data_IF_378786134265
#
_entry.id   IF_378786134265
#
_cell.length_a   1.000
_cell.length_b   1.000
_cell.length_c   1.000
_cell.angle_alpha   90.00
_cell.angle_beta   90.00
_cell.angle_gamma   90.00
#
_symmetry.space_group_name_H-M   'P 1'
#
loop_
_entity.id
_entity.type
_entity.pdbx_description
1 polymer ?
#
# COMPACT_ATOMS: atom_id res chain seq x y z
N UNK A 1 -1.10 -5.33 -1.49
CA UNK A 1 -2.25 -4.83 -2.17
C UNK A 1 -3.29 -3.29 -0.84
N UNK A 2 -3.59 -3.95 0.15
CA UNK A 2 -4.66 -3.32 0.94
C UNK A 2 -3.76 -2.25 1.38
N UNK A 3 -2.46 -2.25 2.17
CA UNK A 3 -1.97 -0.95 2.48
C UNK A 3 -1.72 0.10 1.17
N UNK A 4 -1.66 -0.58 0.00
CA UNK A 4 -1.17 0.38 -0.95
C UNK A 4 -2.37 1.77 -1.04
N UNK A 5 -3.66 1.32 -1.10
CA UNK A 5 -4.71 1.83 -0.95
C UNK A 5 -5.59 2.75 -0.29
N UNK A 6 -5.38 1.89 1.15
CA UNK A 6 -5.61 2.54 2.33
C UNK A 6 -5.82 3.77 2.87
N UNK A 7 -4.83 4.51 1.90
CA UNK A 7 -4.53 6.08 2.46
C UNK A 7 -5.65 6.86 1.48
N UNK A 8 -6.25 5.98 0.41
CA UNK A 8 -7.16 7.01 -0.64
C UNK A 8 -8.29 7.52 0.06
N UNK A 9 -8.91 8.22 -0.53
CA UNK A 9 -9.66 9.05 -0.32
C UNK A 9 -11.12 8.28 -0.43
N UNK A 10 -11.22 7.41 -1.29
CA UNK A 10 -12.30 6.01 -1.74
C UNK A 10 -12.21 5.04 -0.82
N UNK A 11 -11.41 4.75 0.07
CA UNK A 11 -10.93 3.31 1.03
C UNK A 11 -11.78 3.80 1.87
N UNK A 12 -12.36 2.51 2.49
CA UNK A 12 -13.21 2.28 3.78
C UNK A 12 -11.73 2.76 5.03
N UNK A 13 -12.67 3.51 5.96
CA UNK A 13 -12.23 3.97 7.10
C UNK A 13 -12.07 5.90 7.32
N UNK A 14 -12.26 6.16 8.26
CA UNK A 14 -12.05 7.49 8.70
C UNK A 14 -11.26 8.30 8.47
N UNK A 15 -11.43 9.41 8.27
CA UNK A 15 -10.10 10.00 7.86
C UNK A 15 -9.78 10.93 9.50
N UNK A 16 -8.40 10.79 10.12
CA UNK A 16 -8.20 11.17 11.35
C UNK A 16 -7.01 12.73 11.02
N UNK A 17 -6.97 13.23 11.90
CA UNK A 17 -5.68 14.26 11.74
C UNK A 17 -4.81 14.13 12.94
N UNK A 18 -3.54 13.82 13.02
CA UNK A 18 -3.10 13.73 14.35
C UNK A 18 -1.79 14.46 13.98
N UNK A 19 -0.98 15.13 14.95
CA UNK A 19 0.29 15.90 14.85
C UNK A 19 0.30 16.91 13.67
N UNK A 20 -0.85 17.71 12.96
CA UNK A 20 -1.01 18.24 11.53
C UNK A 20 -1.43 17.90 10.81
N UNK A 21 -0.86 16.27 10.62
CA UNK A 21 -1.41 15.52 9.28
C UNK A 21 -2.41 14.18 9.09
N UNK A 22 -2.84 14.34 7.71
CA UNK A 22 -4.05 13.43 7.76
C UNK A 22 -3.77 12.04 7.31
N UNK A 23 -4.74 11.03 7.81
CA UNK A 23 -4.21 9.76 7.87
C UNK A 23 -5.67 9.26 7.86
N UNK A 24 -5.58 8.10 7.04
CA UNK A 24 -6.54 7.00 7.02
C UNK A 24 -6.71 5.92 7.88
N UNK A 25 -7.97 5.36 8.68
CA UNK A 25 -7.59 4.59 9.66
C UNK A 25 -7.69 3.35 8.90
N UNK A 26 -6.75 2.58 8.84
CA UNK A 26 -6.97 1.31 8.58
C UNK A 26 -7.01 -0.12 9.80
N UNK A 27 -7.95 -1.23 9.29
CA UNK A 27 -8.39 -2.06 10.34
C UNK A 27 -8.22 -3.19 9.30
N UNK A 28 -7.19 -4.51 9.83
CA UNK A 28 -7.37 -5.72 9.58
C UNK A 28 -8.31 -6.50 9.45
N UNK A 29 -9.28 -7.52 8.95
CA UNK A 29 -9.96 -8.24 8.71
C UNK A 29 -10.61 -8.91 9.78
N UNK A 30 -9.51 -9.33 10.61
CA UNK A 30 -9.73 -10.53 11.98
C UNK A 30 -9.24 -9.31 13.16
N UNK A 31 -8.80 -8.06 12.99
CA UNK A 31 -9.22 -6.89 14.12
C UNK A 31 -10.40 -7.15 14.83
N UNK A 32 -10.28 -6.47 16.07
CA UNK A 32 -11.60 -6.93 16.96
C UNK A 32 -12.64 -5.61 16.35
N UNK A 33 -12.01 -4.38 16.03
CA UNK A 33 -13.20 -3.04 15.55
C UNK A 33 -13.64 -3.98 14.18
N UNK A 34 -13.01 -4.54 12.99
CA UNK A 34 -13.58 -5.17 12.26
C UNK A 34 -14.55 -6.28 12.14
N UNK A 35 -14.75 -7.03 13.14
CA UNK A 35 -15.35 -8.51 13.63
C UNK A 35 -16.54 -7.63 14.07
N UNK A 36 -16.65 -6.81 15.00
CA UNK A 36 -17.46 -5.57 15.29
C UNK A 36 -18.56 -5.29 14.24
N UNK A 37 -17.93 -4.83 13.34
CA UNK A 37 -18.83 -3.88 11.90
C UNK A 37 -19.07 -5.19 10.72
N UNK A 38 -18.86 -6.34 11.04
CA UNK A 38 -19.59 -7.50 10.14
C UNK A 38 -18.69 -8.63 9.60
N UNK A 39 -17.48 -8.35 10.23
CA UNK A 39 -16.79 -9.36 9.08
C UNK A 39 -16.34 -10.92 10.16
N UNK A 40 -16.63 -10.96 11.46
CA UNK A 40 -17.48 -12.21 11.92
C UNK A 40 -17.79 -13.16 11.11
N UNK A 41 -18.73 -12.84 10.13
CA UNK A 41 -19.38 -13.60 9.44
C UNK A 41 -18.02 -14.61 8.12
N UNK A 42 -17.06 -14.22 7.66
CA UNK A 42 -16.03 -14.55 7.54
C UNK A 42 -15.14 -15.27 8.19
N UNK A 43 -15.23 -15.35 9.50
CA UNK A 43 -14.62 -16.37 10.66
C UNK A 43 -15.37 -17.45 11.10
N UNK A 44 -16.97 -17.48 10.73
CA UNK A 44 -17.75 -18.16 11.37
C UNK A 44 -18.25 -17.79 12.90
N UNK A 45 -17.91 -16.58 13.02
CA UNK A 45 -18.09 -16.04 14.50
C UNK A 45 -19.54 -15.20 14.92
N UNK A 46 -20.27 -15.33 14.17
CA UNK A 46 -21.90 -14.43 13.82
C UNK A 46 -22.53 -14.39 14.99
N UNK A 47 -22.71 -15.39 15.59
CA UNK A 47 -23.46 -15.78 17.23
C UNK A 47 -22.34 -15.53 18.32
N UNK A 48 -21.35 -14.97 18.33
CA UNK A 48 -20.24 -14.66 19.20
C UNK A 48 -20.40 -12.68 20.04
N UNK A 49 -20.45 -12.65 20.82
CA UNK A 49 -19.84 -11.02 21.70
C UNK A 49 -18.79 -11.00 21.27
N UNK A 50 -18.34 -9.67 21.33
CA UNK A 50 -16.99 -8.88 20.34
C UNK A 50 -15.88 -9.54 21.66
N UNK A 51 -16.27 -9.84 23.06
CA UNK A 51 -15.25 -10.29 23.78
C UNK A 51 -15.20 -11.82 23.93
N UNK A 52 -15.69 -12.36 22.87
CA UNK A 52 -15.27 -13.97 22.72
C UNK A 52 -14.70 -13.90 20.98
N UNK A 53 -14.51 -12.77 20.22
CA UNK A 53 -13.90 -12.80 19.00
C UNK A 53 -11.89 -13.13 19.54
N UNK A 54 -11.61 -13.48 18.85
CA UNK A 54 -9.97 -13.80 18.72
C UNK A 54 -9.61 -12.49 17.46
N UNK A 55 -9.26 -11.33 18.04
CA UNK A 55 -8.45 -10.81 17.07
C UNK A 55 -7.08 -11.26 15.98
N UNK A 56 -7.34 -11.34 14.74
CA UNK A 56 -6.28 -11.43 13.67
C UNK A 56 -5.41 -11.04 13.18
N UNK A 57 -6.27 -9.50 13.27
CA UNK A 57 -5.66 -8.24 12.40
C UNK A 57 -4.89 -7.11 13.28
N UNK A 58 -4.51 -6.30 12.52
CA UNK A 58 -4.53 -5.25 13.46
C UNK A 58 -5.44 -3.93 12.64
N UNK A 59 -5.44 -2.50 13.79
CA UNK A 59 -5.78 -1.41 13.90
C UNK A 59 -4.69 -0.43 13.72
N UNK A 60 -4.74 0.20 12.63
CA UNK A 60 -3.73 1.19 12.78
C UNK A 60 -4.16 2.69 12.06
N UNK A 61 -3.45 2.93 11.38
CA UNK A 61 -3.45 4.47 10.64
C UNK A 61 -2.28 4.47 9.37
N UNK A 62 -2.84 4.93 7.91
CA UNK A 62 -2.23 4.97 7.25
C UNK A 62 -2.09 6.40 6.70
N UNK A 63 -1.17 6.97 5.94
CA UNK A 63 -1.01 8.30 5.21
C UNK A 63 -1.97 8.74 4.57
N UNK A 64 -2.95 10.05 4.76
CA UNK A 64 -4.09 10.19 3.62
C UNK A 64 -3.14 10.52 2.08
N UNK A 65 -3.60 10.05 0.91
CA UNK A 65 -3.02 9.56 0.21
C UNK A 65 -3.60 11.11 -1.36
N UNK A 66 -5.31 11.50 -1.00
CA UNK A 66 -5.89 11.78 -1.64
C UNK A 66 -6.62 11.03 -2.51
N UNK A 67 -7.32 11.33 -3.66
CA UNK A 67 -8.29 10.76 -4.69
C UNK A 67 -7.84 9.62 -4.79
N UNK A 68 -7.79 8.17 -5.11
CA UNK A 68 -7.67 7.14 -5.95
C UNK A 68 -7.01 7.11 -7.02
N UNK A 69 -7.51 7.76 -7.41
CA UNK A 69 -7.25 8.52 -9.33
C UNK A 69 -5.48 8.83 -9.55
N UNK A 70 -4.98 9.53 -8.56
CA UNK A 70 -4.34 9.99 -8.20
C UNK A 70 -3.01 8.67 -7.85
N UNK A 71 -3.01 8.18 -7.41
CA UNK A 71 -2.80 6.71 -6.93
C UNK A 71 -2.68 6.06 -8.16
N UNK A 72 -3.84 5.87 -8.79
CA UNK A 72 -3.65 4.63 -9.71
C UNK A 72 -2.51 5.47 -11.22
N UNK A 73 -3.08 6.81 -11.35
CA UNK A 73 -2.50 7.08 -12.43
C UNK A 73 -0.67 7.67 -12.27
N UNK A 74 -0.33 7.23 -10.55
CA UNK A 74 1.42 7.48 -10.67
C UNK A 74 1.66 5.81 -10.73
N UNK A 75 0.66 4.90 -10.11
CA UNK A 75 0.85 3.48 -10.34
C UNK A 75 1.48 3.07 -12.16
N UNK A 76 0.15 3.56 -12.60
CA UNK A 76 0.16 3.08 -14.38
C UNK A 76 1.81 3.75 -14.94
N UNK A 77 1.56 5.13 -14.37
CA UNK A 77 3.23 5.54 -14.79
C UNK A 77 4.47 5.05 -14.37
N UNK A 78 4.83 4.48 -13.70
CA UNK A 78 5.42 3.64 -12.91
C UNK A 78 5.30 2.26 -13.71
N UNK A 79 4.75 1.76 -14.09
CA UNK A 79 4.59 0.61 -14.77
C UNK A 79 4.93 1.29 -16.51
N UNK A 80 4.32 1.83 -16.58
CA UNK A 80 4.79 2.36 -18.44
C UNK A 80 6.54 2.60 -18.55
N UNK A 81 6.97 3.46 -17.65
CA UNK A 81 8.25 3.67 -17.11
C UNK A 81 9.31 2.31 -17.23
N UNK A 82 8.42 0.94 -16.24
CA UNK A 82 9.39 0.14 -16.37
C UNK A 82 9.51 -0.38 -17.49
N UNK A 83 8.05 -0.71 -18.51
CA UNK A 83 8.37 -1.25 -20.00
C UNK A 83 8.94 -0.39 -20.87
N UNK A 84 8.89 0.96 -20.61
CA UNK A 84 10.43 1.54 -21.44
C UNK A 84 11.55 0.89 -20.76
N UNK A 85 11.85 0.77 -19.71
CA UNK A 85 12.95 0.53 -19.13
C UNK A 85 13.94 -0.98 -19.61
N UNK A 86 12.86 -1.34 -19.56
CA UNK A 86 12.75 -3.12 -20.32
C UNK A 86 12.28 -3.19 -21.39
N UNK A 87 12.19 -2.49 -22.42
CA UNK A 87 11.78 -2.66 -23.89
C UNK A 87 10.46 -3.53 -23.99
N UNK A 88 9.84 -3.48 -23.51
CA UNK A 88 8.26 -4.39 -23.25
C UNK A 88 7.29 -3.56 -24.20
N UNK A 89 6.86 -4.05 -25.03
CA UNK A 89 5.89 -3.60 -26.21
C UNK A 89 4.33 -3.39 -25.18
N UNK A 90 4.36 -4.39 -24.65
CA UNK A 90 2.99 -4.64 -23.65
C UNK A 90 3.37 -5.68 -22.47
N UNK A 91 1.93 -5.10 -22.17
CA UNK A 91 2.34 -6.29 -20.48
C UNK A 91 2.59 -7.89 -20.84
N UNK A 92 1.88 -7.96 -21.51
CA UNK A 92 2.53 -9.95 -21.80
C UNK A 92 3.96 -10.05 -22.37
N UNK A 93 4.49 -8.89 -22.72
CA UNK A 93 5.94 -9.21 -22.99
C UNK A 93 6.85 -9.04 -21.94
N UNK A 94 5.97 -7.93 -21.21
CA UNK A 94 6.43 -7.50 -19.29
C UNK A 94 6.64 -8.79 -18.65
N UNK A 95 5.56 -9.79 -18.76
CA UNK A 95 5.76 -11.01 -17.65
C UNK A 95 6.49 -12.13 -18.33
N UNK A 96 6.83 -12.27 -19.61
CA UNK A 96 7.09 -13.80 -20.11
C UNK A 96 8.31 -13.07 -20.81
N UNK A 97 8.95 -12.12 -20.73
CA UNK A 97 10.34 -12.17 -21.31
C UNK A 97 11.81 -11.06 -20.42
N UNK A 98 11.19 -10.44 -19.62
CA UNK A 98 11.52 -9.60 -18.58
C UNK A 98 12.41 -10.38 -17.26
N UNK A 99 13.49 -10.03 -17.54
CA UNK A 99 14.35 -11.14 -16.74
C UNK A 99 14.71 -10.16 -15.36
N UNK A 100 14.87 -11.56 -14.35
CA UNK A 100 15.13 -10.33 -12.80
C UNK A 100 16.63 -11.01 -13.03
N UNK A 101 17.52 -10.11 -12.13
CA UNK A 101 18.96 -9.90 -11.57
C UNK A 101 18.62 -10.43 -9.94
N UNK A 102 19.66 -10.81 -9.23
CA UNK A 102 19.85 -10.78 -8.32
C UNK A 102 20.75 -9.71 -7.17
N UNK A 103 20.23 -8.63 -7.21
CA UNK A 103 21.05 -7.58 -6.16
C UNK A 103 21.36 -8.02 -4.63
N UNK A 104 22.60 -7.25 -4.32
CA UNK A 104 23.29 -7.61 -3.18
C UNK A 104 23.06 -5.98 -2.60
N UNK A 105 23.81 -6.26 -1.25
CA UNK A 105 23.20 -4.44 -0.39
C UNK A 105 24.04 -3.69 -0.64
N UNK A 106 25.21 -3.73 -1.73
CA UNK A 106 25.93 -2.93 -1.98
C UNK A 106 25.17 -1.99 -3.68
N UNK A 107 24.71 -3.04 -4.54
CA UNK A 107 23.99 -2.67 -5.30
C UNK A 107 22.82 -1.74 -5.20
N UNK A 108 22.04 -2.42 -4.02
CA UNK A 108 20.80 -1.80 -3.81
C UNK A 108 20.86 -0.19 -3.42
N UNK A 109 21.91 0.09 -2.73
CA UNK A 109 22.76 0.97 -2.02
C UNK A 109 23.16 2.26 -3.29
N UNK A 110 23.65 1.83 -4.01
CA UNK A 110 24.21 2.65 -5.46
C UNK A 110 22.78 2.59 -6.38
N UNK A 111 21.38 1.95 -6.75
CA UNK A 111 20.64 2.23 -7.01
C UNK A 111 19.70 3.35 -6.27
N UNK A 112 20.24 3.50 -5.38
CA UNK A 112 19.20 5.04 -4.88
C UNK A 112 19.69 5.82 -4.90
N UNK A 113 19.60 7.19 -4.48
CA UNK A 113 20.39 8.51 -4.13
C UNK A 113 21.45 8.33 -3.13
N UNK A 114 22.77 8.40 -3.44
CA UNK A 114 23.61 8.53 -2.56
C UNK A 114 24.57 8.95 -2.35
N UNK A 115 24.98 9.38 -1.20
CA UNK A 115 25.95 10.80 -0.83
C UNK A 115 25.20 12.08 -1.53
N UNK A 116 23.96 12.29 -1.07
CA UNK A 116 22.96 13.68 -1.17
C UNK A 116 22.28 13.46 -0.05
N UNK A 117 22.00 14.94 0.36
CA UNK A 117 20.34 14.68 1.00
C UNK A 117 19.22 15.24 0.67
N UNK A 118 18.41 13.86 0.55
CA UNK A 118 17.12 14.16 -0.42
C UNK A 118 16.18 15.08 -0.04
N UNK A 119 16.44 16.88 -0.39
CA UNK A 119 15.38 17.76 -0.27
C UNK A 119 13.95 17.83 -0.33
N UNK A 120 13.65 17.06 -1.50
CA UNK A 120 12.24 17.00 -2.35
C UNK A 120 12.33 15.12 -2.80
N UNK A 121 11.32 14.67 -2.44
CA UNK A 121 11.16 13.47 -2.83
C UNK A 121 10.41 13.46 -3.90
N UNK A 122 10.42 12.49 -5.19
CA UNK A 122 9.57 12.03 -6.32
C UNK A 122 8.12 11.71 -5.54
N UNK A 123 7.37 11.76 -6.19
CA UNK A 123 5.93 11.44 -5.94
C UNK A 123 5.59 9.66 -5.72
N UNK A 124 6.82 8.72 -6.67
CA UNK A 124 6.80 7.45 -6.65
C UNK A 124 7.94 7.06 -5.68
N UNK A 125 8.70 7.71 -5.10
CA UNK A 125 9.82 7.44 -4.48
C UNK A 125 9.61 7.38 -2.66
N UNK A 126 10.12 6.66 -2.21
CA UNK A 126 9.99 7.05 -0.24
C UNK A 126 11.09 5.69 0.03
N UNK A 127 12.00 6.04 1.25
CA UNK A 127 12.49 5.00 1.69
C UNK A 127 11.44 4.48 2.74
#
# INVERSE_FOLDING_TARGET
>A
SDLLLAGTEESPGATEVFQGRQYKVYRGMGSLGAMEKGSNDRYFQEDKTPRKFVPEGIEGRTAYKGPLQDTIYQLMGGVRAGMGYTGSENLKKLREEAQFTRMGPAGLAESHPHNVQITKESPNYSF
#
